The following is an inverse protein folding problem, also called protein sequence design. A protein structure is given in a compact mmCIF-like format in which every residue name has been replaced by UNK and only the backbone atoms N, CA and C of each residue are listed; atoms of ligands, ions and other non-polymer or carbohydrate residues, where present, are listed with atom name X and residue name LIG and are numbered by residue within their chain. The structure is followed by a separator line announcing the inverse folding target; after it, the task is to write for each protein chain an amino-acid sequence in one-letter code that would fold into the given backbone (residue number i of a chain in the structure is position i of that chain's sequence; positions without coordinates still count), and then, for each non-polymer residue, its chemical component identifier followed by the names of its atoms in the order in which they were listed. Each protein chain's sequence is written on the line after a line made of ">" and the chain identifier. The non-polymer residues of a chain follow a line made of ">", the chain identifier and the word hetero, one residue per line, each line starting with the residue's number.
data_IF_648068676537
#
_entry.id   IF_648068676537
#
_cell.length_a   1.000
_cell.length_b   1.000
_cell.length_c   1.000
_cell.angle_alpha   90.00
_cell.angle_beta   90.00
_cell.angle_gamma   90.00
#
_symmetry.space_group_name_H-M   'P 1'
#
loop_
_entity.id
_entity.type
_entity.pdbx_description
1 polymer ?
#
# COMPACT_ATOMS: atom_id res chain seq x y z
N UNK A 1 6.39 -0.92 -9.09
CA UNK A 1 5.01 -1.29 -8.73
C UNK A 1 3.99 -0.99 -9.40
N UNK A 2 3.54 0.14 -8.80
CA UNK A 2 2.27 0.63 -9.28
C UNK A 2 2.17 0.74 -10.63
N UNK A 3 2.93 1.32 -11.59
CA UNK A 3 3.44 1.45 -13.20
C UNK A 3 3.42 0.19 -13.41
N UNK A 4 4.42 -0.94 -13.07
CA UNK A 4 4.41 -2.00 -13.41
C UNK A 4 3.30 -2.77 -13.09
N UNK A 5 2.36 -2.86 -12.70
CA UNK A 5 0.89 -3.27 -12.36
C UNK A 5 -0.01 -2.35 -13.62
N UNK A 6 0.36 -1.34 -13.70
CA UNK A 6 -0.78 -0.91 -14.99
C UNK A 6 -0.22 -1.28 -16.44
N UNK A 7 1.15 -1.43 -16.13
CA UNK A 7 1.79 -2.01 -17.64
C UNK A 7 1.21 -3.38 -17.60
N UNK A 8 1.32 -4.40 -17.27
CA UNK A 8 0.53 -5.64 -16.81
C UNK A 8 -0.62 -5.93 -17.36
N UNK A 9 -1.58 -4.93 -16.61
CA UNK A 9 -3.13 -4.74 -17.01
C UNK A 9 -3.15 -3.91 -18.39
N UNK A 10 -2.15 -3.34 -18.75
CA UNK A 10 -2.54 -2.83 -20.33
C UNK A 10 -1.92 -3.89 -21.08
N UNK A 11 -1.09 -4.73 -20.77
CA UNK A 11 -0.44 -5.65 -21.57
C UNK A 11 -1.63 -7.17 -21.68
N UNK A 12 -2.64 -7.13 -20.46
CA UNK A 12 -3.55 -8.26 -20.54
C UNK A 12 -4.94 -7.74 -21.03
N UNK A 13 -5.21 -6.64 -21.06
CA UNK A 13 -6.97 -5.88 -21.04
C UNK A 13 -6.42 -4.94 -22.28
N UNK A 14 -5.58 -4.67 -22.34
CA UNK A 14 -5.41 -3.52 -23.88
C UNK A 14 -6.01 -1.90 -23.54
N UNK A 15 -6.48 -1.95 -22.38
CA UNK A 15 -6.68 -0.48 -21.86
C UNK A 15 -5.63 0.25 -20.66
N UNK A 16 -5.20 1.13 -20.90
CA UNK A 16 -4.42 2.06 -19.85
C UNK A 16 -5.07 2.68 -18.99
N UNK A 17 -5.22 2.36 -17.91
CA UNK A 17 -6.11 2.86 -17.21
C UNK A 17 -5.50 3.16 -15.43
N UNK A 18 -4.08 4.28 -15.79
CA UNK A 18 -3.66 5.02 -14.60
C UNK A 18 -4.08 5.96 -13.30
N UNK A 19 -5.43 6.31 -13.77
CA UNK A 19 -6.31 7.28 -13.53
C UNK A 19 -6.66 6.28 -11.55
N UNK A 20 -7.01 5.49 -12.27
CA UNK A 20 -7.75 4.55 -11.72
C UNK A 20 -6.93 3.76 -9.99
N UNK A 21 -5.66 3.35 -10.93
CA UNK A 21 -4.59 2.85 -9.39
C UNK A 21 -3.97 3.54 -9.34
N UNK A 22 -3.80 5.17 -9.45
CA UNK A 22 -3.23 5.94 -8.76
C UNK A 22 -4.84 6.83 -7.43
N UNK A 23 -5.43 6.82 -8.35
CA UNK A 23 -6.27 7.14 -7.15
C UNK A 23 -6.47 5.76 -5.90
N UNK A 24 -6.62 4.51 -6.65
CA UNK A 24 -6.78 3.43 -5.30
C UNK A 24 -5.77 3.49 -4.66
N UNK A 25 -4.83 3.63 -4.83
CA UNK A 25 -3.20 3.99 -4.27
C UNK A 25 -3.13 5.28 -3.20
N UNK A 26 -3.75 5.96 -3.80
CA UNK A 26 -4.20 7.65 -2.52
C UNK A 26 -5.48 7.24 -1.68
N UNK A 27 -5.95 6.44 -2.18
CA UNK A 27 -7.17 6.05 -1.34
C UNK A 27 -6.73 4.97 -0.47
N UNK A 28 -6.35 4.04 -0.78
CA UNK A 28 -5.55 3.27 0.72
C UNK A 28 -4.91 3.71 0.85
N UNK A 29 -3.56 4.47 0.93
CA UNK A 29 -2.69 5.46 1.97
C UNK A 29 -3.75 6.17 2.76
N UNK A 30 -5.00 6.53 2.46
CA UNK A 30 -5.42 7.63 3.18
C UNK A 30 -6.55 6.59 4.30
N UNK A 31 -6.85 5.52 4.01
CA UNK A 31 -7.34 4.56 4.90
C UNK A 31 -7.23 3.69 5.42
N UNK A 32 -5.56 3.44 5.34
CA UNK A 32 -4.45 3.14 6.13
C UNK A 32 -4.60 3.93 7.36
N UNK A 33 -4.42 5.31 7.38
CA UNK A 33 -3.99 6.59 8.00
C UNK A 33 -5.25 6.66 9.00
N UNK A 34 -6.55 6.65 8.10
CA UNK A 34 -7.45 6.71 8.70
C UNK A 34 -8.19 5.35 10.03
N UNK A 35 -7.91 4.37 9.65
CA UNK A 35 -8.68 2.96 10.55
C UNK A 35 -7.18 2.91 11.14
N UNK A 36 -5.66 3.13 11.10
CA UNK A 36 -5.05 3.01 11.96
C UNK A 36 -5.16 3.92 13.10
N UNK A 37 -5.41 5.46 12.88
CA UNK A 37 -6.37 6.27 14.14
C UNK A 37 -6.89 5.86 14.96
N UNK A 38 -8.02 5.40 14.37
CA UNK A 38 -9.15 4.62 14.76
C UNK A 38 -8.94 3.75 15.79
N UNK A 39 -8.39 2.78 15.18
CA UNK A 39 -7.45 1.44 16.06
C UNK A 39 -6.18 2.01 17.27
N UNK A 40 -5.47 2.46 16.75
CA UNK A 40 -5.09 3.22 17.74
C UNK A 40 -5.15 3.99 19.18
N UNK A 41 -6.62 4.78 18.61
CA UNK A 41 -7.28 5.73 19.61
C UNK A 41 -7.79 4.08 20.71
N UNK A 42 -8.47 2.98 19.90
CA UNK A 42 -9.06 1.80 20.82
C UNK A 42 -8.25 1.06 21.62
N UNK A 43 -7.13 1.16 21.09
CA UNK A 43 -5.64 0.68 21.61
C UNK A 43 -5.27 1.35 23.56
N UNK A 44 -5.37 2.34 22.80
CA UNK A 44 -4.99 3.41 23.70
C UNK A 44 -5.96 3.89 24.85
N UNK A 45 -7.07 3.11 24.48
CA UNK A 45 -8.50 2.89 25.46
C UNK A 45 -8.24 1.76 26.99
N UNK A 46 -7.98 0.82 25.85
CA UNK A 46 -7.58 -0.37 26.28
C UNK A 46 -6.57 -0.85 27.12
N UNK A 47 -5.82 -0.11 27.26
CA UNK A 47 -5.04 -0.11 28.43
C UNK A 47 -4.78 1.52 29.56
N UNK A 48 -6.07 2.11 29.28
CA UNK A 48 -6.43 3.14 30.45
C UNK A 48 -5.33 3.89 30.08
N UNK A 49 -4.77 4.37 29.23
CA UNK A 49 -3.95 5.21 28.68
C UNK A 49 -4.17 6.93 29.70
N UNK A 50 -3.22 6.97 30.29
CA UNK A 50 -3.04 7.92 31.35
C UNK A 50 -3.47 9.54 30.69
N UNK A 51 -4.61 9.89 30.79
CA UNK A 51 -4.62 11.59 30.51
C UNK A 51 -4.53 12.51 31.58
N UNK A 52 -4.39 13.71 31.15
CA UNK A 52 -4.48 14.69 32.53
C UNK A 52 -3.75 15.86 32.60
N UNK A 53 -3.89 16.51 33.26
CA UNK A 53 -3.10 17.85 33.07
C UNK A 53 -1.64 17.41 33.87
N UNK A 54 -1.51 16.69 34.83
CA UNK A 54 -0.35 15.83 35.33
C UNK A 54 0.73 15.58 34.35
N UNK A 55 0.10 14.79 33.04
CA UNK A 55 1.06 14.29 32.29
C UNK A 55 1.40 15.39 31.46
N UNK A 56 3.16 15.81 31.54
CA UNK A 56 2.97 16.31 30.31
C UNK A 56 4.07 16.19 29.77
N UNK A 57 5.10 15.65 29.71
CA UNK A 57 6.46 14.60 29.37
C UNK A 57 6.56 12.89 29.12
N UNK A 58 6.60 12.55 28.66
CA UNK A 58 6.72 11.22 28.59
C UNK A 58 7.63 10.71 29.78
N UNK A 59 7.97 10.97 30.95
CA UNK A 59 8.44 10.86 32.04
C UNK A 59 7.71 10.98 32.75
N UNK A 60 6.58 11.52 32.92
CA UNK A 60 5.16 11.49 33.83
C UNK A 60 4.20 10.11 33.43
N UNK A 61 4.15 8.95 32.36
CA UNK A 61 3.89 8.04 32.06
C UNK A 61 4.44 7.07 33.34
N UNK A 62 3.78 6.49 33.87
CA UNK A 62 3.75 4.78 34.97
C UNK A 62 4.51 4.28 33.45
N UNK A 63 5.72 2.78 34.22
CA UNK A 63 6.35 2.30 33.65
C UNK A 63 5.38 1.18 32.98
N UNK A 64 4.54 1.05 34.03
CA UNK A 64 3.99 -0.20 33.84
C UNK A 64 2.88 -0.07 32.63
N UNK A 65 2.44 1.15 32.56
CA UNK A 65 1.70 1.62 31.20
C UNK A 65 2.50 1.61 30.12
N UNK A 66 3.50 1.90 30.12
CA UNK A 66 4.68 1.78 28.63
C UNK A 66 4.63 0.07 28.67
N UNK A 67 5.09 -0.30 29.52
CA UNK A 67 4.88 -1.97 29.41
C UNK A 67 3.50 -2.72 28.73
N UNK A 68 2.52 -1.98 29.13
CA UNK A 68 1.34 -2.26 28.44
C UNK A 68 0.97 -2.27 27.17
N UNK A 69 1.36 -1.04 26.73
CA UNK A 69 1.73 -0.34 25.84
C UNK A 69 2.25 -0.93 24.53
N UNK A 70 3.60 -1.30 24.89
CA UNK A 70 4.24 -2.44 24.06
C UNK A 70 4.02 -3.76 23.95
N UNK A 71 3.25 -4.53 24.91
CA UNK A 71 2.50 -5.72 25.01
C UNK A 71 1.08 -5.43 24.04
N UNK A 72 0.65 -4.21 23.48
CA UNK A 72 -0.66 -4.09 23.33
C UNK A 72 -0.07 -3.97 21.20
N UNK A 73 1.12 -3.14 21.49
CA UNK A 73 0.91 -2.49 20.09
C UNK A 73 1.91 -4.00 19.26
N UNK A 74 3.31 -4.45 20.72
CA UNK A 74 3.86 -5.32 19.48
C UNK A 74 3.02 -6.30 18.76
N UNK A 75 2.12 -7.03 19.28
CA UNK A 75 1.29 -8.20 18.74
C UNK A 75 0.74 -7.65 17.53
N UNK A 76 0.11 -6.24 17.64
CA UNK A 76 -0.65 -5.91 16.70
C UNK A 76 0.24 -5.34 15.78
N UNK A 77 1.52 -4.71 15.96
CA UNK A 77 2.39 -4.82 14.59
C UNK A 77 3.02 -6.33 13.65
N UNK A 78 2.76 -7.23 14.93
CA UNK A 78 3.62 -8.43 13.97
C UNK A 78 2.70 -8.95 13.15
N UNK A 79 1.19 -9.03 13.77
CA UNK A 79 0.02 -9.71 12.87
C UNK A 79 0.39 -8.60 11.37
N UNK A 80 -0.06 -7.91 11.48
CA UNK A 80 0.20 -6.87 9.94
C UNK A 80 1.26 -6.90 9.45
N UNK A 81 2.51 -7.05 10.11
CA UNK A 81 3.14 -7.78 9.27
C UNK A 81 3.57 -9.16 8.72
N UNK A 82 2.89 -10.32 9.69
CA UNK A 82 2.72 -11.33 8.63
C UNK A 82 1.71 -10.94 7.63
N UNK A 83 0.28 -10.71 7.98
CA UNK A 83 -0.34 -10.45 7.07
C UNK A 83 0.23 -9.76 5.59
N UNK A 84 1.46 -9.00 5.71
CA UNK A 84 1.96 -8.24 4.46
C UNK A 84 2.84 -9.42 3.83
N UNK A 85 3.81 -9.93 4.83
CA UNK A 85 4.43 -11.17 4.29
C UNK A 85 3.46 -11.83 3.64
N UNK A 86 2.37 -12.58 4.29
CA UNK A 86 1.61 -13.62 3.54
C UNK A 86 0.66 -12.78 2.01
N UNK A 87 0.61 -11.58 2.26
CA UNK A 87 0.14 -11.11 0.89
C UNK A 87 1.84 -10.78 -0.43
N UNK A 88 2.76 -10.69 0.39
CA UNK A 88 3.60 -10.68 -0.97
C UNK A 88 3.99 -11.86 -1.27
N UNK A 89 3.61 -12.93 -0.75
CA UNK A 89 4.03 -14.65 -1.30
C UNK A 89 3.30 -15.06 -2.45
N UNK A 90 1.83 -13.91 -2.66
CA UNK A 90 0.87 -14.11 -3.93
C UNK A 90 1.34 -13.02 -5.06
N UNK A 91 2.72 -12.24 -4.65
CA UNK A 91 3.03 -11.56 -5.73
C UNK A 91 3.91 -11.97 -6.52
N UNK A 92 3.58 -12.12 -8.07
CA UNK A 92 3.85 -13.33 -9.05
C UNK A 92 4.96 -12.59 -9.85
N UNK A 93 4.66 -10.68 -9.68
CA UNK A 93 5.47 -10.22 -10.30
C UNK A 93 7.13 -9.86 -10.73
N UNK A 94 7.61 -11.02 -11.06
CA UNK A 94 9.46 -11.09 -10.99
C UNK A 94 10.06 -9.83 -12.33
N UNK A 95 10.74 -9.30 -12.15
CA UNK A 95 11.62 -8.58 -12.43
C UNK A 95 11.66 -9.02 -13.77
N UNK A 96 12.29 -10.05 -14.12
CA UNK A 96 12.59 -10.62 -15.54
C UNK A 96 10.99 -10.66 -16.39
N UNK A 97 9.84 -10.86 -15.70
CA UNK A 97 8.32 -10.51 -16.01
C UNK A 97 8.50 -9.43 -16.58
N UNK A 98 8.81 -8.78 -15.90
CA UNK A 98 8.11 -7.12 -15.90
C UNK A 98 9.15 -6.66 -16.77
N UNK A 99 10.07 -6.81 -17.42
CA UNK A 99 10.93 -6.55 -18.70
C UNK A 99 10.24 -7.46 -19.99
N UNK A 100 9.91 -8.39 -19.84
CA UNK A 100 9.31 -9.28 -21.08
C UNK A 100 8.21 -8.26 -21.78
N UNK A 101 7.73 -8.03 -20.48
CA UNK A 101 6.10 -7.29 -20.49
C UNK A 101 6.11 -6.12 -21.34
N UNK A 102 7.40 -5.26 -20.94
CA UNK A 102 7.37 -3.78 -21.64
C UNK A 102 8.63 -3.79 -23.01
N UNK A 103 9.07 -5.14 -23.55
CA UNK A 103 9.79 -5.15 -24.86
C UNK A 103 8.52 -5.69 -25.53
N UNK A 104 7.47 -6.10 -24.96
CA UNK A 104 6.16 -7.07 -25.88
C UNK A 104 5.23 -5.27 -26.08
N UNK A 105 4.26 -4.54 -25.22
CA UNK A 105 4.32 -3.47 -25.27
C UNK A 105 5.11 -2.30 -26.20
N UNK A 106 6.34 -2.35 -26.19
CA UNK A 106 7.06 -1.74 -27.24
C UNK A 106 6.56 -1.82 -28.57
N UNK A 107 6.76 -3.40 -29.13
CA UNK A 107 6.51 -4.24 -30.55
C UNK A 107 4.98 -4.04 -30.84
N UNK A 108 3.67 -4.04 -29.74
CA UNK A 108 2.80 -3.58 -29.89
C UNK A 108 2.33 -2.33 -30.28
N UNK A 109 3.39 -1.53 -29.33
CA UNK A 109 2.30 0.37 -30.11
C UNK A 109 3.99 0.62 -31.21
N UNK A 110 4.76 -0.10 -31.64
CA UNK A 110 5.75 -0.02 -32.99
C UNK A 110 4.99 -0.62 -33.94
N UNK A 111 3.47 -1.51 -33.77
CA UNK A 111 3.03 -2.36 -35.20
C UNK A 111 1.75 -1.43 -35.23
N UNK A 112 1.44 -0.58 -34.17
CA UNK A 112 0.07 0.53 -34.35
C UNK A 112 0.25 1.74 -35.43
N UNK A 113 1.53 1.94 -36.02
CA UNK A 113 1.80 2.99 -37.09
C UNK A 113 2.00 2.23 -38.09
N UNK A 114 0.77 2.14 -39.06
CA UNK A 114 0.86 2.11 -40.80
C UNK A 114 -0.06 4.02 -41.23
N UNK A 115 0.56 5.08 -41.10
CA UNK A 115 -0.14 5.94 -41.78
C UNK A 115 -0.62 4.98 -43.13
N UNK A 116 -2.23 5.27 -43.23
CA UNK A 116 -2.78 5.27 -44.49
C UNK A 116 -4.49 5.55 -44.44
N UNK A 117 -4.37 7.14 -44.59
CA UNK A 117 -5.63 7.57 -45.42
C UNK A 117 -4.89 8.98 -46.29
N UNK A 118 -4.22 8.28 -47.43
CA UNK A 118 -4.29 8.39 -48.36
C UNK A 118 -5.44 9.47 -48.97
N UNK A 119 -4.47 10.47 -49.28
CA UNK A 119 -4.30 10.80 -51.01
C UNK A 119 -5.60 10.77 -51.58
N UNK A 120 -6.77 11.70 -51.27
CA UNK A 120 -7.78 12.05 -52.91
C UNK A 120 -8.33 13.18 -52.74
#
# INVERSE_FOLDING_TARGET
>A
MVADIVDEHEYQTGHRQEGIFFAASSFSAKATSGIGNIISGFALSLINWPIGPEIKTADDVPPETLVDLGLVYGPYVAAFGFVSIWCYTHYTLTRERHEEILVELAERRGTSSPDSAVTS
#
